data_IF_340806743235
#
_entry.id   IF_340806743235
#
_cell.length_a   1.000
_cell.length_b   1.000
_cell.length_c   1.000
_cell.angle_alpha   90.00
_cell.angle_beta   90.00
_cell.angle_gamma   90.00
#
_symmetry.space_group_name_H-M   'P 1'
#
loop_
_entity.id
_entity.type
_entity.pdbx_description
1 polymer ?
#
# COMPACT_ATOMS: atom_id res chain seq x y z
N UNK A 1 -9.70 -4.79 -7.44
CA UNK A 1 -8.32 -5.82 -7.10
C UNK A 1 -7.61 -5.08 -7.61
N UNK A 2 -6.20 -5.61 -6.96
CA UNK A 2 -4.89 -4.88 -7.02
C UNK A 2 -4.46 -5.85 -7.90
N UNK A 3 -3.42 -5.06 -8.70
CA UNK A 3 -2.40 -5.90 -9.56
C UNK A 3 -1.81 -7.32 -8.99
N UNK A 4 -1.94 -7.86 -9.77
CA UNK A 4 -1.66 -9.60 -9.75
C UNK A 4 0.01 -9.73 -9.77
N UNK A 5 0.18 -10.69 -9.47
CA UNK A 5 1.83 -11.43 -9.44
C UNK A 5 2.39 -12.12 -10.33
N UNK A 6 2.96 -12.37 -10.81
CA UNK A 6 4.01 -13.34 -11.95
C UNK A 6 4.58 -14.12 -11.39
N UNK A 7 4.01 -15.75 -10.93
CA UNK A 7 4.94 -16.61 -10.39
C UNK A 7 6.03 -17.31 -11.50
N UNK A 8 6.92 -17.77 -11.20
CA UNK A 8 7.80 -18.67 -12.40
C UNK A 8 8.50 -19.66 -12.02
N UNK A 9 8.33 -20.91 -12.07
CA UNK A 9 8.14 -21.88 -11.62
C UNK A 9 8.31 -23.24 -12.89
N UNK A 10 9.54 -23.74 -13.36
CA UNK A 10 9.44 -25.06 -14.43
C UNK A 10 9.30 -24.46 -15.91
N UNK A 11 9.76 -23.08 -15.98
CA UNK A 11 8.98 -22.24 -17.77
C UNK A 11 8.10 -21.89 -17.86
N UNK A 12 7.58 -22.02 -16.66
CA UNK A 12 5.63 -21.65 -16.99
C UNK A 12 6.01 -19.97 -16.46
N UNK A 13 4.93 -19.27 -16.85
CA UNK A 13 4.72 -17.96 -15.92
C UNK A 13 3.18 -18.43 -15.70
N UNK A 14 2.96 -18.04 -14.33
CA UNK A 14 1.56 -18.26 -13.93
C UNK A 14 1.09 -16.66 -13.28
N UNK A 15 0.31 -16.49 -13.82
CA UNK A 15 -0.89 -15.22 -12.93
C UNK A 15 -1.24 -15.38 -12.05
N UNK A 16 -1.08 -15.18 -10.41
CA UNK A 16 -2.15 -15.36 -9.84
C UNK A 16 -2.77 -14.11 -9.39
N UNK A 17 -4.14 -14.08 -9.02
CA UNK A 17 -4.71 -13.12 -8.47
C UNK A 17 -6.16 -12.82 -8.02
N UNK A 18 -6.44 -12.34 -6.88
CA UNK A 18 -7.98 -12.44 -6.75
C UNK A 18 -8.85 -11.94 -7.25
N UNK A 19 -10.55 -12.88 -7.25
CA UNK A 19 -11.83 -13.03 -7.86
C UNK A 19 -12.83 -12.33 -7.04
N UNK A 20 -13.67 -11.51 -6.73
CA UNK A 20 -14.54 -11.64 -5.84
C UNK A 20 -15.92 -12.33 -6.68
N UNK A 21 -16.69 -12.96 -6.24
CA UNK A 21 -17.92 -13.62 -7.20
C UNK A 21 -18.86 -13.84 -5.79
N UNK A 22 -20.26 -14.56 -6.18
CA UNK A 22 -20.97 -14.93 -5.38
C UNK A 22 -21.82 -16.40 -5.66
N UNK A 23 -21.88 -16.93 -4.46
CA UNK A 23 -22.54 -18.07 -4.79
C UNK A 23 -24.17 -18.21 -4.27
N UNK A 24 -25.00 -18.88 -4.82
CA UNK A 24 -26.33 -18.86 -4.50
C UNK A 24 -26.66 -19.77 -3.34
N UNK A 25 -27.54 -19.07 -2.42
CA UNK A 25 -27.64 -20.10 -1.40
C UNK A 25 -26.87 -20.22 -0.31
N UNK A 26 -25.71 -19.56 -0.11
CA UNK A 26 -24.30 -19.81 0.77
C UNK A 26 -24.62 -18.99 1.58
N UNK A 27 -24.72 -18.23 2.54
CA UNK A 27 -25.02 -17.91 3.98
C UNK A 27 -26.31 -17.44 4.07
N UNK A 28 -27.30 -16.55 2.86
CA UNK A 28 -28.55 -16.81 3.03
C UNK A 28 -29.30 -16.70 1.65
N UNK A 29 -30.59 -17.10 1.77
CA UNK A 29 -31.40 -17.05 0.65
C UNK A 29 -31.20 -16.48 -0.40
N UNK A 30 -30.70 -17.01 -1.86
CA UNK A 30 -30.96 -16.09 -3.16
C UNK A 30 -29.69 -16.02 -3.56
N UNK A 31 -29.57 -15.25 -5.11
CA UNK A 31 -28.34 -14.88 -5.52
C UNK A 31 -27.35 -14.07 -4.68
N UNK A 32 -27.04 -12.62 -5.60
CA UNK A 32 -26.41 -11.64 -4.93
C UNK A 32 -26.56 -10.91 -3.53
N UNK A 33 -25.77 -11.34 -2.63
CA UNK A 33 -26.30 -10.70 -1.21
C UNK A 33 -24.65 -10.03 -1.25
N UNK A 34 -24.09 -9.05 -1.31
CA UNK A 34 -22.86 -9.09 -1.15
C UNK A 34 -21.76 -9.14 0.57
N UNK A 35 -22.75 -8.14 1.70
CA UNK A 35 -22.29 -9.08 2.44
C UNK A 35 -21.97 -10.60 3.26
N UNK A 36 -23.03 -11.60 2.62
CA UNK A 36 -22.62 -12.59 2.94
C UNK A 36 -23.13 -13.28 1.77
N UNK A 37 -22.88 -13.66 0.80
CA UNK A 37 -23.02 -14.96 -0.39
C UNK A 37 -22.14 -14.24 -1.56
N UNK A 38 -21.11 -13.14 -1.21
CA UNK A 38 -20.25 -12.51 -1.76
C UNK A 38 -18.93 -13.53 -1.29
N UNK A 39 -18.40 -13.74 -2.45
CA UNK A 39 -16.87 -15.09 -1.82
C UNK A 39 -15.48 -14.70 -2.75
N UNK A 40 -14.43 -14.67 -2.56
CA UNK A 40 -13.36 -14.42 -2.79
C UNK A 40 -12.52 -15.37 -3.12
N UNK A 41 -12.17 -16.18 -4.39
CA UNK A 41 -11.48 -16.90 -5.25
C UNK A 41 -9.59 -16.61 -5.14
N UNK A 42 -8.98 -17.06 -5.27
CA UNK A 42 -7.50 -17.03 -5.62
C UNK A 42 -7.63 -17.91 -6.54
N UNK A 43 -7.23 -17.12 -7.92
CA UNK A 43 -6.90 -17.68 -8.91
C UNK A 43 -5.33 -18.12 -9.62
N UNK A 44 -5.35 -19.23 -10.13
CA UNK A 44 -3.90 -19.31 -10.50
C UNK A 44 -4.36 -19.22 -12.49
N UNK A 45 -3.70 -18.80 -13.15
CA UNK A 45 -3.54 -18.68 -14.96
C UNK A 45 -2.55 -18.89 -15.62
N UNK A 46 -2.21 -19.72 -16.44
CA UNK A 46 -1.08 -19.68 -17.33
C UNK A 46 -0.91 -18.76 -18.37
N UNK A 47 -0.52 -18.02 -18.18
CA UNK A 47 0.32 -16.45 -18.68
C UNK A 47 -0.26 -16.71 -20.73
N UNK A 48 0.28 -18.22 -20.82
CA UNK A 48 0.49 -18.21 -22.30
C UNK A 48 -0.60 -18.46 -22.54
N UNK A 49 -1.60 -19.81 -22.37
CA UNK A 49 -2.51 -20.76 -22.41
C UNK A 49 -4.06 -20.09 -22.13
N UNK A 50 -3.66 -18.90 -20.84
CA UNK A 50 -5.11 -18.54 -20.05
C UNK A 50 -5.63 -19.35 -19.60
N UNK A 51 -5.48 -21.00 -19.61
CA UNK A 51 -5.39 -22.24 -18.59
C UNK A 51 -5.75 -21.83 -17.18
N UNK A 52 -6.88 -22.12 -16.41
CA UNK A 52 -6.73 -22.66 -15.18
C UNK A 52 -5.37 -23.56 -14.53
N UNK A 53 -4.53 -23.05 -13.43
CA UNK A 53 -3.73 -24.27 -12.40
C UNK A 53 -4.41 -24.98 -12.11
N UNK A 54 -4.12 -26.21 -12.48
CA UNK A 54 -4.70 -27.09 -11.21
C UNK A 54 -4.61 -27.15 -9.95
N UNK A 55 -6.00 -27.46 -9.47
CA UNK A 55 -6.08 -27.42 -8.07
C UNK A 55 -6.55 -25.60 -7.80
N UNK A 56 -6.61 -24.60 -9.15
CA UNK A 56 -7.28 -23.40 -8.85
C UNK A 56 -8.50 -23.41 -9.49
N UNK A 57 -9.53 -22.03 -9.46
CA UNK A 57 -9.26 -21.55 -8.01
C UNK A 57 -9.55 -22.02 -6.74
N UNK A 58 -8.73 -21.70 -5.58
CA UNK A 58 -9.03 -21.72 -4.21
C UNK A 58 -10.19 -21.09 -3.84
N UNK A 59 -10.95 -21.13 -3.15
CA UNK A 59 -12.03 -20.40 -1.96
C UNK A 59 -11.15 -19.90 -0.60
N UNK A 60 -11.17 -18.43 -0.27
CA UNK A 60 -10.76 -18.23 1.08
C UNK A 60 -11.17 -17.72 1.98
N UNK A 61 -12.56 -17.74 1.47
CA UNK A 61 -13.66 -17.10 2.34
C UNK A 61 -13.78 -18.32 3.84
N UNK A 62 -14.20 -18.18 4.91
CA UNK A 62 -14.71 -18.77 6.10
C UNK A 62 -13.73 -19.27 6.62
N UNK A 63 -12.25 -18.58 6.36
CA UNK A 63 -11.01 -18.80 7.61
C UNK A 63 -11.26 -17.89 8.99
N UNK A 64 -11.16 -18.53 9.79
CA UNK A 64 -10.58 -17.59 11.08
C UNK A 64 -9.56 -16.86 11.05
N UNK A 65 -9.26 -15.61 11.85
CA UNK A 65 -8.19 -14.93 12.08
C UNK A 65 -6.93 -15.60 13.15
N UNK A 66 -5.73 -15.83 12.49
CA UNK A 66 -4.87 -16.31 13.31
C UNK A 66 -4.15 -16.04 14.47
N UNK A 67 -4.48 -14.28 14.64
CA UNK A 67 -4.64 -13.32 16.21
C UNK A 67 -5.99 -13.12 16.41
N UNK A 68 -7.11 -13.61 15.60
CA UNK A 68 -8.14 -13.32 16.40
C UNK A 68 -9.26 -14.86 15.90
N UNK A 69 -9.44 -16.00 16.65
CA UNK A 69 -10.68 -16.80 15.93
C UNK A 69 -12.19 -16.29 16.01
N UNK A 70 -12.49 -15.15 16.73
CA UNK A 70 -13.72 -14.63 16.29
C UNK A 70 -14.01 -14.25 15.15
N UNK A 71 -12.92 -13.16 14.39
CA UNK A 71 -13.05 -12.97 13.06
C UNK A 71 -12.79 -13.43 12.12
N UNK A 72 -13.63 -13.70 11.54
CA UNK A 72 -13.72 -14.88 10.06
C UNK A 72 -13.46 -13.95 8.83
N UNK A 73 -12.69 -14.37 8.20
CA UNK A 73 -12.59 -13.55 6.38
C UNK A 73 -13.66 -14.11 5.93
N UNK A 74 -14.05 -13.00 5.47
CA UNK A 74 -15.46 -12.90 4.81
C UNK A 74 -15.36 -12.10 3.77
N UNK A 75 -15.29 -12.37 2.07
CA UNK A 75 -15.11 -11.82 0.75
C UNK A 75 -16.09 -10.65 0.56
N UNK A 76 -17.48 -11.14 0.77
CA UNK A 76 -18.36 -9.85 1.12
C UNK A 76 -18.36 -8.45 1.62
N UNK A 77 -17.74 -8.78 3.17
CA UNK A 77 -17.47 -7.63 3.55
C UNK A 77 -15.79 -6.66 3.74
N UNK A 78 -15.18 -7.48 2.61
CA UNK A 78 -13.95 -6.69 2.39
C UNK A 78 -14.00 -6.37 0.55
N UNK A 79 -12.68 -5.68 0.83
CA UNK A 79 -12.44 -5.67 -0.71
C UNK A 79 -10.66 -5.27 -1.24
N UNK A 80 -10.17 -6.17 -2.06
CA UNK A 80 -8.72 -5.72 -2.34
C UNK A 80 -7.99 -4.91 -3.27
N UNK A 81 -7.64 -4.37 -2.89
CA UNK A 81 -7.21 -2.82 -3.20
C UNK A 81 -5.62 -2.71 -3.65
N UNK A 82 -4.88 -3.03 -2.54
CA UNK A 82 -3.26 -2.95 -2.50
C UNK A 82 -2.93 -3.99 -4.10
N UNK A 83 -1.73 -3.93 -4.64
CA UNK A 83 -1.36 -4.90 -5.57
C UNK A 83 -0.54 -5.70 -4.52
N UNK A 84 -0.83 -7.07 -5.14
CA UNK A 84 -0.39 -8.13 -4.34
C UNK A 84 1.23 -8.26 -4.46
N UNK A 85 1.39 -9.02 -3.09
CA UNK A 85 3.35 -9.18 -2.40
C UNK A 85 3.26 -10.35 -3.40
N UNK A 86 4.38 -11.04 -3.55
CA UNK A 86 5.00 -12.54 -3.92
C UNK A 86 6.32 -12.66 -3.19
N UNK A 87 6.58 -13.04 -1.80
CA UNK A 87 7.64 -13.62 -1.18
C UNK A 87 7.83 -14.68 -1.00
N UNK A 88 9.21 -15.04 -1.97
CA UNK A 88 8.93 -16.70 -2.40
C UNK A 88 7.76 -17.22 -2.90
N UNK A 89 7.43 -18.09 -2.28
CA UNK A 89 6.46 -18.80 -2.40
C UNK A 89 5.21 -18.48 -1.95
N UNK A 90 5.44 -17.74 -1.02
CA UNK A 90 3.90 -16.66 -0.63
C UNK A 90 3.51 -15.39 -0.66
N UNK A 91 2.18 -15.88 -1.20
CA UNK A 91 1.73 -14.93 -1.73
C UNK A 91 0.74 -14.06 -0.68
N UNK A 92 0.93 -12.64 -0.51
CA UNK A 92 0.31 -11.77 0.44
C UNK A 92 -0.79 -10.97 -0.25
N UNK A 93 -2.09 -10.64 -0.02
CA UNK A 93 -2.94 -9.48 -0.04
C UNK A 93 -3.43 -8.89 0.87
N UNK A 94 -3.38 -7.78 0.91
CA UNK A 94 -4.30 -7.00 2.31
C UNK A 94 -5.86 -6.78 1.47
N UNK A 95 -6.45 -6.57 2.65
CA UNK A 95 -8.42 -6.07 2.41
C UNK A 95 -8.57 -5.03 3.00
N UNK A 96 -9.43 -4.02 2.86
CA UNK A 96 -10.15 -2.96 3.54
C UNK A 96 -11.48 -3.51 3.50
N UNK A 97 -12.29 -2.55 3.62
CA UNK A 97 -13.96 -2.28 3.72
C UNK A 97 -14.98 -1.58 2.56
N UNK A 98 -15.67 -2.34 2.13
CA UNK A 98 -16.07 -2.24 0.89
C UNK A 98 -17.21 -1.20 1.29
N UNK A 99 -16.86 0.10 0.91
CA UNK A 99 -17.74 1.47 1.14
C UNK A 99 -17.61 1.46 2.89
N UNK A 100 -16.71 1.25 3.49
CA UNK A 100 -16.41 1.04 4.93
C UNK A 100 -17.79 0.50 5.87
N UNK A 101 -18.82 -0.17 4.43
CA UNK A 101 -19.68 -0.90 5.46
C UNK A 101 -19.50 -2.10 6.14
N UNK A 102 -20.42 -2.61 6.82
CA UNK A 102 -20.63 -3.75 7.54
C UNK A 102 -19.64 -3.86 8.10
N UNK A 103 -20.29 -5.30 8.83
CA UNK A 103 -18.94 -5.87 9.89
C UNK A 103 -17.35 -6.01 9.67
N UNK A 104 -16.54 -5.30 8.57
CA UNK A 104 -15.50 -5.84 8.30
C UNK A 104 -14.71 -5.49 8.97
N UNK A 105 -13.07 -6.10 9.26
CA UNK A 105 -12.14 -5.95 9.64
C UNK A 105 -11.08 -5.85 8.92
N UNK A 106 -10.00 -5.14 8.49
CA UNK A 106 -8.92 -5.10 7.59
C UNK A 106 -7.95 -6.34 8.09
N UNK A 107 -7.63 -7.11 6.69
CA UNK A 107 -7.17 -8.16 6.60
C UNK A 107 -6.09 -8.63 6.05
N UNK A 108 -4.69 -9.28 6.22
CA UNK A 108 -3.95 -9.58 5.60
C UNK A 108 -4.22 -11.20 5.40
N UNK A 109 -4.58 -11.94 3.79
CA UNK A 109 -4.14 -13.04 3.70
C UNK A 109 -3.38 -13.17 2.89
N UNK A 110 -2.22 -14.41 3.37
CA UNK A 110 -0.98 -15.04 2.69
C UNK A 110 -1.42 -16.77 2.60
N UNK A 111 -1.20 -16.81 1.35
CA UNK A 111 -1.44 -18.45 0.32
C UNK A 111 0.15 -18.77 0.45
N UNK A 112 0.58 -20.03 0.64
CA UNK A 112 1.96 -20.32 0.51
C UNK A 112 1.70 -21.53 -0.68
N UNK A 113 2.21 -20.86 -1.46
CA UNK A 113 1.32 -21.46 -3.48
C UNK A 113 1.80 -22.70 -3.42
N UNK A 114 3.31 -23.32 -2.84
CA UNK A 114 4.27 -24.47 -3.42
C UNK A 114 2.94 -25.59 -2.08
N UNK A 115 2.47 -25.26 -1.23
CA UNK A 115 1.58 -25.98 0.27
C UNK A 115 -0.02 -25.64 -0.03
N UNK A 116 -0.01 -24.80 -0.96
CA UNK A 116 -1.47 -24.62 -1.05
C UNK A 116 -1.88 -23.95 1.01
N UNK A 117 -1.10 -23.67 1.93
CA UNK A 117 -2.01 -23.43 3.03
C UNK A 117 -2.49 -21.54 2.72
N UNK A 118 -3.14 -21.78 3.77
CA UNK A 118 -3.65 -20.31 3.84
C UNK A 118 -3.70 -20.13 5.07
N UNK A 119 -3.48 -18.14 5.65
CA UNK A 119 -3.36 -17.44 6.61
C UNK A 119 -3.74 -16.52 6.57
N UNK A 120 -4.60 -16.01 7.41
CA UNK A 120 -5.40 -15.14 7.57
C UNK A 120 -5.68 -13.97 8.77
N UNK A 121 -4.65 -12.80 8.79
CA UNK A 121 -4.83 -11.88 10.19
C UNK A 121 -5.38 -10.94 9.78
N UNK A 122 -5.82 -10.07 11.38
CA UNK A 122 -6.73 -9.39 11.18
C UNK A 122 -6.29 -7.86 12.22
N UNK A 123 -6.60 -6.78 11.53
CA UNK A 123 -5.87 -5.23 11.72
C UNK A 123 -6.47 -4.54 13.02
N UNK A 124 -7.66 -5.54 14.06
CA UNK A 124 -8.25 -5.56 14.91
C UNK A 124 -8.72 -6.83 15.57
N UNK A 125 -7.64 -7.16 16.91
CA UNK A 125 -8.05 -8.22 17.35
C UNK A 125 -8.02 -8.17 18.94
N UNK A 126 -8.27 -9.30 19.66
CA UNK A 126 -8.11 -9.37 21.11
C UNK A 126 -9.65 -9.22 21.57
N UNK A 127 -9.88 -9.15 22.73
CA UNK A 127 -11.06 -8.61 23.61
C UNK A 127 -11.11 -7.00 24.02
N UNK A 128 -10.10 -5.75 23.70
CA UNK A 128 -10.89 -5.09 23.11
C UNK A 128 -11.16 -4.45 21.98
N UNK A 129 -11.06 -5.26 21.06
CA UNK A 129 -11.45 -4.98 19.65
C UNK A 129 -13.03 -5.25 19.73
N UNK A 130 -13.30 -3.99 18.67
CA UNK A 130 -14.91 -4.30 18.49
C UNK A 130 -14.90 -5.11 17.52
N UNK A 131 -16.35 -6.11 18.29
CA UNK A 131 -16.78 -7.23 16.97
C UNK A 131 -18.33 -7.40 17.75
N UNK A 132 -19.00 -8.15 16.56
CA UNK A 132 -20.32 -8.60 16.68
C UNK A 132 -20.47 -9.71 15.69
N UNK A 133 -21.41 -10.40 16.20
CA UNK A 133 -21.86 -11.08 15.44
C UNK A 133 -22.98 -10.76 13.89
N UNK A 134 -23.36 -9.71 14.08
CA UNK A 134 -24.42 -9.53 13.24
C UNK A 134 -22.77 -9.18 11.80
N UNK A 135 -22.66 -9.76 11.15
CA UNK A 135 -22.03 -9.15 9.63
C UNK A 135 -22.69 -8.35 8.96
N UNK A 136 -23.87 -7.66 8.98
CA UNK A 136 -24.39 -6.67 8.62
C UNK A 136 -24.28 -5.40 9.31
N UNK A 137 -23.67 -5.43 10.34
CA UNK A 137 -23.62 -4.15 11.27
C UNK A 137 -22.61 -3.02 10.69
N UNK A 138 -22.78 -2.47 10.49
CA UNK A 138 -21.62 -1.26 10.15
C UNK A 138 -20.38 -1.01 11.31
N UNK A 139 -19.31 -1.10 10.72
CA UNK A 139 -18.26 -1.37 11.44
C UNK A 139 -18.05 -2.04 12.81
N UNK A 140 -18.74 -3.03 12.46
CA UNK A 140 -18.71 -4.79 14.05
C UNK A 140 -17.93 -5.20 13.77
N UNK A 141 -16.58 -5.09 13.09
CA UNK A 141 -15.80 -5.76 13.16
C UNK A 141 -14.45 -4.58 14.01
N UNK A 142 -14.71 -3.20 13.68
CA UNK A 142 -13.58 -2.71 14.52
C UNK A 142 -12.72 -2.19 12.89
N UNK A 143 -13.53 -2.11 12.12
CA UNK A 143 -12.46 -1.35 10.93
C UNK A 143 -11.28 -1.66 10.57
N UNK A 144 -10.73 -0.35 10.42
CA UNK A 144 -8.81 -0.70 10.07
C UNK A 144 -8.29 -1.32 8.55
N UNK A 145 -9.24 -0.81 7.76
CA UNK A 145 -9.08 -1.64 6.40
C UNK A 145 -6.94 -1.21 5.87
N UNK A 146 -6.88 -2.04 4.67
CA UNK A 146 -5.57 -2.05 4.03
C UNK A 146 -5.91 -1.95 2.56
N UNK A 147 -5.90 -0.38 2.49
CA UNK A 147 -5.98 0.13 0.92
C UNK A 147 -5.10 0.54 0.04
N UNK A 148 -4.13 1.56 1.26
CA UNK A 148 -2.92 1.90 0.74
C UNK A 148 -3.25 2.78 -0.87
N UNK A 149 -4.35 2.99 -1.43
CA UNK A 149 -4.75 3.71 -2.52
C UNK A 149 -3.73 3.29 -4.06
N UNK A 150 -3.79 1.91 -4.30
CA UNK A 150 -3.03 1.26 -5.45
C UNK A 150 -1.55 0.67 -5.18
N UNK A 151 -0.87 1.26 -3.88
CA UNK A 151 0.19 0.81 -3.32
C UNK A 151 0.35 -0.70 -3.35
N UNK A 152 1.05 -1.18 -3.16
CA UNK A 152 1.38 -2.62 -2.77
C UNK A 152 1.53 -3.00 -1.62
N UNK A 153 1.65 -3.96 -1.31
CA UNK A 153 2.22 -4.18 0.66
C UNK A 153 3.73 -4.25 0.24
N UNK A 154 4.41 -3.93 0.75
CA UNK A 154 5.96 -3.70 0.98
C UNK A 154 6.54 -4.71 1.36
N UNK A 155 7.98 -5.25 1.27
CA UNK A 155 8.81 -6.19 1.86
C UNK A 155 10.03 -5.95 2.23
N UNK A 156 11.15 -6.00 3.18
CA UNK A 156 12.62 -6.47 3.28
C UNK A 156 13.16 -7.74 2.73
N UNK A 157 12.65 -8.35 2.17
CA UNK A 157 12.91 -9.53 1.59
C UNK A 157 12.61 -10.74 3.28
N UNK A 158 12.10 -10.56 4.17
CA UNK A 158 11.55 -11.28 5.21
C UNK A 158 10.43 -11.15 5.84
N UNK A 159 9.92 -9.95 6.08
CA UNK A 159 8.90 -9.20 6.82
C UNK A 159 7.85 -8.53 5.31
N UNK A 160 6.58 -8.88 6.12
CA UNK A 160 5.73 -7.70 5.08
C UNK A 160 5.04 -6.05 6.09
N UNK A 161 5.09 -5.59 5.31
CA UNK A 161 4.76 -3.79 5.47
C UNK A 161 3.40 -3.17 4.68
N UNK A 162 2.91 -2.45 5.53
CA UNK A 162 1.29 -2.39 5.02
C UNK A 162 0.94 -0.81 6.00
N UNK A 163 0.44 -0.28 5.62
CA UNK A 163 -0.67 0.93 6.51
C UNK A 163 -1.95 0.43 6.42
N UNK A 164 -2.19 1.03 7.86
CA UNK A 164 -4.20 0.59 8.13
C UNK A 164 -5.03 1.66 8.65
N UNK A 165 -5.97 1.79 7.72
CA UNK A 165 -6.34 2.87 7.83
C UNK A 165 -7.46 3.34 9.02
N UNK A 166 -8.51 4.27 9.38
CA UNK A 166 -9.20 4.79 10.35
C UNK A 166 -9.93 3.37 10.53
N UNK A 167 -9.57 2.68 12.06
CA UNK A 167 -10.43 1.82 12.65
C UNK A 167 -10.98 2.62 13.88
N UNK A 168 -12.20 1.36 14.92
CA UNK A 168 -12.50 1.81 15.46
C UNK A 168 -11.95 2.66 16.38
N UNK A 169 -10.59 2.63 16.93
CA UNK A 169 -9.46 2.99 17.93
C UNK A 169 -9.61 4.57 17.61
N UNK A 170 -9.92 4.86 16.05
CA UNK A 170 -9.67 6.88 15.77
C UNK A 170 -11.02 7.27 16.48
N UNK A 171 -12.21 6.76 16.56
CA UNK A 171 -13.69 7.25 16.94
C UNK A 171 -13.40 7.53 18.25
N UNK A 172 -12.54 6.67 19.19
CA UNK A 172 -12.52 7.15 20.40
C UNK A 172 -12.51 8.43 21.45
N UNK A 173 -13.47 9.02 21.68
CA UNK A 173 -13.97 9.92 22.66
C UNK A 173 -13.02 9.82 23.48
N UNK A 174 -11.83 9.67 24.27
CA UNK A 174 -10.57 9.44 24.99
C UNK A 174 -9.50 9.33 24.42
N UNK A 175 -8.29 10.62 24.46
CA UNK A 175 -7.47 10.51 23.96
C UNK A 175 -6.37 9.78 24.77
N UNK A 176 -5.73 8.17 23.62
CA UNK A 176 -4.64 7.99 24.27
C UNK A 176 -3.56 9.00 24.41
N UNK A 177 -2.82 9.23 25.69
CA UNK A 177 -1.73 9.17 26.06
C UNK A 177 -0.73 8.59 27.03
N UNK A 178 -1.22 6.99 26.11
CA UNK A 178 0.29 6.28 27.12
C UNK A 178 1.26 5.73 25.92
N UNK A 179 2.40 5.59 25.97
CA UNK A 179 3.16 5.64 25.07
C UNK A 179 2.85 3.72 24.66
N UNK A 180 3.79 3.36 23.40
CA UNK A 180 3.65 1.89 23.17
C UNK A 180 4.57 1.87 22.52
N UNK A 181 6.03 0.95 23.20
CA UNK A 181 6.41 -0.02 22.43
C UNK A 181 6.06 -0.79 21.19
N UNK A 182 6.58 0.12 20.00
CA UNK A 182 6.79 -0.78 18.92
C UNK A 182 6.39 -2.31 18.50
N UNK A 183 7.59 -2.57 19.53
CA UNK A 183 7.89 -3.94 19.53
C UNK A 183 6.99 -5.16 20.48
N UNK A 184 5.70 -4.54 20.74
CA UNK A 184 4.79 -5.37 21.79
C UNK A 184 3.44 -5.13 21.27
N UNK A 185 2.83 -6.15 21.45
CA UNK A 185 1.31 -6.49 20.76
C UNK A 185 0.49 -5.54 20.68
N UNK A 186 -0.02 -5.20 19.60
CA UNK A 186 -1.12 -4.25 19.64
C UNK A 186 -2.28 -4.44 19.27
N UNK A 187 -3.52 -4.86 20.19
CA UNK A 187 -4.80 -5.08 19.98
C UNK A 187 -5.48 -4.03 18.72
N UNK A 188 -5.11 -3.23 18.94
CA UNK A 188 -6.25 -2.12 18.05
C UNK A 188 -5.23 -1.33 17.18
N UNK A 189 -4.78 -2.00 15.72
CA UNK A 189 -3.77 -1.27 15.07
C UNK A 189 -4.49 0.08 13.77
N UNK A 190 -5.59 0.83 14.26
CA UNK A 190 -5.80 1.68 13.84
C UNK A 190 -4.93 2.83 13.60
N UNK A 191 -4.70 3.69 12.18
CA UNK A 191 -4.05 4.63 11.67
C UNK A 191 -2.66 3.95 11.57
N UNK A 192 -2.33 3.20 11.70
CA UNK A 192 -0.73 2.39 11.67
C UNK A 192 0.02 2.25 10.69
N UNK A 193 1.38 2.21 10.42
CA UNK A 193 2.50 1.06 9.59
C UNK A 193 2.77 0.14 10.62
N UNK A 194 1.94 -0.85 10.16
CA UNK A 194 2.21 -2.32 10.52
C UNK A 194 3.20 -2.97 9.88
N UNK A 195 4.37 -4.03 10.61
CA UNK A 195 5.66 -5.04 10.24
C UNK A 195 4.48 -6.36 10.59
N UNK A 196 4.38 -7.32 9.98
CA UNK A 196 4.22 -8.49 9.96
C UNK A 196 5.25 -9.49 9.33
N UNK A 197 4.98 -10.83 9.98
CA UNK A 197 5.98 -11.92 9.77
C UNK A 197 5.12 -13.35 9.57
N UNK A 198 5.68 -14.18 8.46
CA UNK A 198 5.13 -15.19 8.41
C UNK A 198 5.62 -16.56 9.47
N UNK A 199 5.28 -17.10 9.97
CA UNK A 199 5.58 -18.36 10.97
C UNK A 199 5.33 -19.65 10.66
N UNK A 200 5.62 -20.08 9.20
CA UNK A 200 4.91 -21.56 8.92
C UNK A 200 5.23 -22.67 10.04
N UNK A 201 7.00 -22.94 10.42
CA UNK A 201 7.00 -23.96 10.62
C UNK A 201 7.52 -24.12 12.16
N UNK A 202 6.48 -22.57 13.37
CA UNK A 202 6.36 -23.13 14.34
C UNK A 202 4.43 -22.99 14.57
N UNK A 203 3.64 -23.20 13.27
CA UNK A 203 2.47 -23.75 13.64
C UNK A 203 1.73 -21.88 13.69
N UNK A 204 2.64 -20.87 14.34
CA UNK A 204 2.03 -19.63 14.49
C UNK A 204 1.47 -18.92 13.65
N UNK A 205 1.36 -19.05 12.27
CA UNK A 205 1.07 -18.65 11.00
C UNK A 205 1.46 -16.63 11.29
N UNK A 206 0.52 -15.68 10.85
CA UNK A 206 1.07 -14.55 10.48
C UNK A 206 0.64 -13.34 11.96
N UNK A 207 2.07 -13.24 12.31
CA UNK A 207 2.50 -12.39 13.67
C UNK A 207 2.98 -11.30 13.27
N UNK A 208 2.56 -10.05 14.31
CA UNK A 208 2.91 -8.78 14.40
C UNK A 208 3.90 -8.50 15.37
N UNK A 209 4.95 -8.22 14.40
CA UNK A 209 6.45 -7.74 14.52
C UNK A 209 6.68 -6.46 14.94
N UNK A 210 6.44 -5.90 14.54
CA UNK A 210 6.46 -3.96 15.02
C UNK A 210 5.35 -3.09 14.09
N UNK A 211 5.15 -2.13 14.66
CA UNK A 211 4.13 -0.65 14.39
C UNK A 211 4.78 0.41 14.52
N UNK A 212 4.34 1.17 13.90
CA UNK A 212 4.64 2.74 14.02
C UNK A 212 2.85 3.79 14.05
N UNK A 213 2.47 4.54 14.85
CA UNK A 213 1.44 5.34 14.69
C UNK A 213 1.52 6.46 15.26
N UNK A 214 1.02 7.92 14.30
CA UNK A 214 1.47 9.06 14.62
C UNK A 214 0.59 9.28 16.09
N UNK A 215 1.82 10.40 16.46
CA UNK A 215 1.03 10.96 17.68
C UNK A 215 -0.21 11.73 18.03
N UNK A 216 -0.61 12.03 16.91
CA UNK A 216 -1.89 12.87 16.30
C UNK A 216 -2.53 11.73 16.24
N UNK A 217 -2.67 10.57 15.38
CA UNK A 217 -3.82 10.08 15.35
C UNK A 217 -5.62 9.94 15.59
N UNK A 218 -5.33 10.89 16.36
CA UNK A 218 -7.02 11.03 17.11
C UNK A 218 -7.36 12.08 17.74
N UNK A 219 -6.32 13.10 16.78
CA UNK A 219 -6.81 14.75 17.05
C UNK A 219 -6.51 15.14 15.54
N UNK A 220 -6.02 14.43 14.36
CA UNK A 220 -5.78 14.62 13.01
C UNK A 220 -6.86 14.95 11.85
N UNK A 221 -8.43 15.32 13.05
CA UNK A 221 -9.64 15.26 12.42
C UNK A 221 -10.40 14.14 11.28
N UNK A 222 -9.65 12.96 11.76
CA UNK A 222 -10.19 11.52 10.86
C UNK A 222 -8.93 11.25 9.42
N UNK A 223 -8.03 11.90 9.49
CA UNK A 223 -7.08 11.69 8.48
C UNK A 223 -6.70 10.50 8.50
N UNK A 224 -6.06 9.95 7.51
CA UNK A 224 -6.09 8.48 7.26
C UNK A 224 -4.48 8.17 6.87
N UNK A 225 -3.83 7.45 7.41
CA UNK A 225 -2.48 6.99 7.39
C UNK A 225 -2.46 5.62 6.49
N UNK A 226 -3.41 5.04 6.63
CA UNK A 226 -4.30 3.68 5.24
C UNK A 226 -4.24 4.17 3.72
N UNK A 227 -4.48 5.82 4.07
CA UNK A 227 -4.74 6.46 2.63
C UNK A 227 -3.20 6.04 1.65
N UNK A 228 -2.35 6.29 2.31
CA UNK A 228 -0.77 5.89 1.65
C UNK A 228 -0.24 4.77 2.19
N UNK A 229 0.92 4.11 0.98
CA UNK A 229 1.34 2.62 1.65
C UNK A 229 2.91 3.64 1.95
N UNK A 230 3.39 2.67 2.35
CA UNK A 230 4.83 2.45 2.86
C UNK A 230 6.07 2.20 2.00
N UNK A 231 7.07 2.99 1.54
CA UNK A 231 7.66 2.38 0.40
C UNK A 231 9.18 2.42 1.16
N UNK A 232 9.54 0.83 1.13
CA UNK A 232 11.08 0.64 1.40
C UNK A 232 12.34 1.06 0.79
N UNK A 233 13.30 2.15 1.31
CA UNK A 233 14.26 2.58 0.25
C UNK A 233 15.53 1.57 -0.13
N UNK A 234 16.28 1.87 -1.25
CA UNK A 234 17.46 1.20 -1.52
C UNK A 234 18.52 1.87 -0.67
N UNK A 235 18.67 0.49 -0.12
CA UNK A 235 19.75 0.88 1.27
C UNK A 235 21.39 1.14 0.54
N UNK A 236 21.66 0.87 -0.51
CA UNK A 236 22.65 1.24 -1.20
C UNK A 236 23.27 2.45 -1.14
N UNK A 237 21.63 3.31 -1.39
CA UNK A 237 21.57 4.79 -1.23
C UNK A 237 21.10 5.33 0.20
N UNK A 238 20.11 5.02 0.08
CA UNK A 238 18.83 5.82 1.65
C UNK A 238 19.22 4.78 2.69
N UNK A 239 20.04 5.49 3.51
CA UNK A 239 20.33 5.08 5.26
C UNK A 239 20.68 6.14 5.66
N UNK A 240 20.59 6.12 7.32
CA UNK A 240 21.50 7.21 8.09
C UNK A 240 22.89 6.48 8.23
N UNK A 241 23.65 7.99 8.40
CA UNK A 241 24.68 7.43 9.14
C UNK A 241 25.28 6.02 9.68
N UNK A 242 24.62 6.05 10.87
CA UNK A 242 24.63 4.64 11.08
C UNK A 242 24.36 3.29 10.58
N UNK A 243 24.08 3.65 9.02
CA UNK A 243 23.25 2.23 8.27
C UNK A 243 22.05 1.96 8.82
N UNK A 244 21.02 2.84 9.13
CA UNK A 244 19.60 2.44 9.67
C UNK A 244 19.02 2.56 7.89
N UNK A 245 18.24 1.23 7.79
CA UNK A 245 17.59 1.51 6.76
C UNK A 245 15.97 2.00 7.11
N UNK A 246 16.02 2.53 5.47
CA UNK A 246 14.80 3.97 5.69
C UNK A 246 13.34 3.06 5.04
N UNK A 247 12.36 3.40 5.64
CA UNK A 247 10.77 3.20 5.05
C UNK A 247 10.16 4.89 5.16
N UNK A 248 9.02 4.34 4.08
CA UNK A 248 8.38 6.30 3.94
C UNK A 248 6.83 6.34 3.99
N UNK A 249 6.11 6.31 4.63
CA UNK A 249 5.02 5.97 4.67
C UNK A 249 4.29 7.60 4.53
N UNK A 250 3.13 7.57 3.45
CA UNK A 250 2.57 8.89 3.75
C UNK A 250 0.46 9.08 3.69
N UNK A 251 0.29 9.78 4.35
CA UNK A 251 -1.33 10.08 4.24
C UNK A 251 -1.86 10.92 4.25
N UNK A 252 -3.46 11.38 4.37
CA UNK A 252 -4.36 12.20 4.12
C UNK A 252 -4.26 13.24 4.89
N UNK A 253 -3.28 12.79 6.20
CA UNK A 253 -2.84 13.60 6.99
C UNK A 253 -1.72 14.71 6.39
N UNK A 254 -2.26 15.43 5.74
CA UNK A 254 -0.41 16.44 5.14
C UNK A 254 0.86 15.96 5.63
N UNK A 255 1.33 15.45 5.60
CA UNK A 255 2.60 14.50 6.53
C UNK A 255 2.89 13.12 5.97
N UNK A 256 4.56 13.37 5.54
CA UNK A 256 5.21 11.85 5.17
C UNK A 256 6.29 11.74 6.29
N UNK A 257 5.99 10.23 6.91
CA UNK A 257 6.67 9.42 8.10
C UNK A 257 8.08 9.19 7.72
N UNK A 258 8.88 9.34 8.34
CA UNK A 258 10.03 8.10 7.85
C UNK A 258 10.93 7.75 8.88
N UNK A 259 10.45 6.27 8.76
CA UNK A 259 10.79 5.56 9.63
C UNK A 259 11.58 4.75 9.36
N UNK A 260 12.40 3.95 10.69
CA UNK A 260 13.49 3.20 10.65
C UNK A 260 12.82 1.89 10.31
N UNK A 261 13.00 1.25 8.99
CA UNK A 261 12.44 -0.17 8.80
C UNK A 261 12.39 -1.37 9.83
N UNK A 262 13.70 -1.23 10.67
CA UNK A 262 13.69 -2.20 11.81
C UNK A 262 13.58 -1.55 12.93
N UNK A 263 12.74 -0.34 13.05
CA UNK A 263 12.20 0.10 14.31
C UNK A 263 11.58 1.19 13.96
N UNK A 264 9.88 0.81 13.48
CA UNK A 264 8.88 1.61 13.04
C UNK A 264 8.86 2.91 13.85
N UNK A 265 9.14 2.66 15.27
CA UNK A 265 8.65 3.74 16.66
C UNK A 265 7.77 3.54 17.31
N UNK A 266 6.96 2.89 17.15
CA UNK A 266 5.58 2.75 18.21
C UNK A 266 4.94 3.87 18.12
N UNK A 267 4.58 4.12 18.85
CA UNK A 267 3.54 5.66 20.08
C UNK A 267 3.36 6.42 20.69
N UNK A 268 4.24 7.26 20.81
CA UNK A 268 4.47 8.56 21.87
C UNK A 268 5.95 8.39 21.95
N UNK A 269 6.53 7.49 21.66
CA UNK A 269 8.36 6.58 22.14
C UNK A 269 8.96 7.85 21.56
N UNK A 270 8.35 9.37 21.12
CA UNK A 270 9.69 10.43 20.69
C UNK A 270 9.90 11.19 22.27
N UNK A 271 10.50 12.66 22.10
CA UNK A 271 10.65 13.55 23.00
C UNK A 271 9.63 13.82 23.31
N UNK A 272 9.05 13.99 24.82
CA UNK A 272 7.99 14.72 24.85
C UNK A 272 6.53 14.27 24.35
N UNK A 273 6.69 12.81 24.28
CA UNK A 273 5.57 12.22 23.53
C UNK A 273 5.39 12.41 21.85
N UNK A 274 6.39 12.31 21.44
CA UNK A 274 6.02 13.14 20.32
C UNK A 274 6.14 11.36 19.34
N UNK A 275 6.44 11.50 17.80
CA UNK A 275 6.95 10.43 16.93
C UNK A 275 8.00 9.75 17.01
N UNK A 276 8.45 8.72 17.59
CA UNK A 276 9.63 8.23 17.93
C UNK A 276 10.45 7.45 16.31
N UNK A 277 9.97 8.57 15.33
CA UNK A 277 10.36 8.48 14.00
C UNK A 277 11.60 9.06 13.21
N UNK A 278 12.23 8.78 12.33
CA UNK A 278 13.50 9.45 11.86
C UNK A 278 13.04 10.98 11.70
N UNK A 279 12.00 11.28 10.68
CA UNK A 279 11.35 12.83 10.22
C UNK A 279 9.91 12.47 9.89
N UNK A 280 9.25 13.81 10.12
CA UNK A 280 7.69 13.58 9.89
C UNK A 280 8.04 15.38 9.38
N UNK A 281 7.67 15.26 8.12
CA UNK A 281 7.37 16.24 6.82
C UNK A 281 6.07 16.78 6.72
N UNK A 282 5.72 18.02 6.72
CA UNK A 282 4.47 18.51 5.92
C UNK A 282 4.28 18.61 5.17
N UNK A 283 3.23 18.33 4.10
CA UNK A 283 3.03 18.27 3.12
C UNK A 283 2.31 19.59 2.71
N UNK A 284 2.22 19.81 1.56
CA UNK A 284 1.25 21.08 1.10
C UNK A 284 -0.37 20.38 0.79
N UNK A 285 -0.44 18.73 0.72
CA UNK A 285 -1.80 18.48 0.89
C UNK A 285 -1.63 17.12 0.69
N UNK A 286 -2.63 16.52 0.84
CA UNK A 286 -3.16 15.04 1.21
C UNK A 286 -2.90 13.92 0.14
N UNK A 287 -2.14 12.79 0.69
CA UNK A 287 -1.41 11.57 -0.30
C UNK A 287 -2.70 10.71 -0.57
N UNK A 288 -2.59 10.73 -1.22
CA UNK A 288 -3.62 9.11 -1.54
C UNK A 288 -2.50 7.99 -2.53
N UNK A 289 -1.64 7.69 -2.05
CA UNK A 289 -0.56 6.23 -2.72
C UNK A 289 1.04 6.43 -2.07
N UNK A 290 1.46 6.48 -2.80
CA UNK A 290 3.06 6.55 -2.00
C UNK A 290 4.13 6.94 -2.50
N UNK A 291 5.54 7.44 -2.33
CA UNK A 291 6.28 7.77 -2.76
C UNK A 291 7.37 7.20 -3.57
N UNK A 292 7.61 7.73 -5.08
CA UNK A 292 8.59 6.68 -5.57
C UNK A 292 10.07 7.38 -5.24
N UNK A 293 10.74 6.74 -5.56
CA UNK A 293 12.33 6.98 -5.24
C UNK A 293 13.72 6.76 -5.95
N UNK A 294 14.18 7.58 -6.14
CA UNK A 294 15.67 8.05 -7.30
C UNK A 294 16.94 7.83 -6.58
N UNK A 295 17.90 6.96 -6.12
CA UNK A 295 18.79 6.76 -5.99
C UNK A 295 20.14 7.54 -6.35
N UNK A 296 19.77 7.17 -8.06
CA UNK A 296 21.32 8.89 -8.43
C UNK A 296 21.47 9.78 -8.05
N UNK A 297 22.40 11.07 -8.47
CA UNK A 297 22.62 12.55 -8.19
C UNK A 297 22.32 12.78 -6.88
N UNK A 298 22.36 11.37 -5.91
CA UNK A 298 22.53 11.72 -4.33
C UNK A 298 21.33 11.33 -3.63
N UNK A 299 20.67 10.87 -4.11
CA UNK A 299 18.79 10.30 -3.78
C UNK A 299 17.92 11.39 -4.18
N UNK A 300 16.60 11.13 -4.61
CA UNK A 300 15.32 11.97 -4.40
C UNK A 300 14.14 11.14 -4.08
N UNK A 301 13.37 11.48 -3.45
CA UNK A 301 11.87 11.29 -3.18
C UNK A 301 11.04 12.17 -3.88
N UNK A 302 9.96 11.61 -4.36
CA UNK A 302 9.26 11.67 -5.20
C UNK A 302 7.58 11.84 -4.40
N UNK A 303 6.63 12.67 -4.24
CA UNK A 303 5.37 12.63 -3.80
C UNK A 303 4.56 13.82 -4.39
N UNK A 304 3.12 13.04 -4.68
CA UNK A 304 2.45 13.47 -5.42
C UNK A 304 0.77 13.63 -4.76
N UNK A 305 1.17 14.84 -3.86
CA UNK A 305 -0.20 14.98 -2.82
C UNK A 305 -0.94 16.02 -3.65
N UNK A 306 -2.75 15.37 -3.39
CA UNK A 306 -3.75 16.33 -4.27
C UNK A 306 -4.16 17.80 -4.14
N UNK A 307 -4.47 18.47 -5.26
CA UNK A 307 -4.72 19.60 -5.45
C UNK A 307 -3.67 20.32 -5.33
N UNK A 308 -2.06 20.11 -5.16
CA UNK A 308 -0.78 20.54 -5.49
C UNK A 308 0.07 20.24 -6.46
N UNK A 309 1.33 20.87 -6.61
CA UNK A 309 2.58 19.78 -7.49
C UNK A 309 3.23 18.70 -6.72
N UNK A 310 3.47 18.08 -7.89
CA UNK A 310 3.98 16.97 -8.32
C UNK A 310 5.69 17.69 -7.13
N UNK A 311 5.52 17.39 -5.75
CA UNK A 311 7.24 17.57 -5.15
C UNK A 311 8.09 16.86 -4.91
N UNK A 312 9.96 16.75 -5.18
CA UNK A 312 10.10 15.99 -4.81
C UNK A 312 11.50 16.29 -3.43
N UNK A 313 11.74 15.52 -2.76
CA UNK A 313 12.99 15.99 -1.28
C UNK A 313 14.36 15.33 -2.03
N UNK A 314 15.24 15.96 -1.33
CA UNK A 314 16.71 15.33 -1.33
C UNK A 314 17.26 14.62 -0.38
N UNK A 315 17.65 13.74 -0.50
CA UNK A 315 18.41 12.83 0.32
C UNK A 315 19.63 13.57 1.29
N UNK A 316 19.74 13.69 2.25
CA UNK A 316 21.35 13.75 2.96
C UNK A 316 21.31 12.91 4.21
N UNK A 317 22.26 12.29 3.93
CA UNK A 317 22.71 11.06 5.20
C UNK A 317 23.11 11.72 6.19
N UNK A 318 23.50 12.84 6.10
CA UNK A 318 24.29 13.41 7.53
C UNK A 318 23.57 14.80 8.27
N UNK A 319 22.52 14.59 7.75
CA UNK A 319 21.15 15.72 7.81
C UNK A 319 20.70 15.61 9.38
N UNK A 320 20.28 16.65 10.23
CA UNK A 320 19.43 16.09 11.23
C UNK A 320 17.61 15.51 10.33
N UNK A 321 17.68 16.16 9.67
CA UNK A 321 16.52 16.18 8.42
C UNK A 321 17.14 15.29 7.07
N UNK A 322 16.34 14.06 7.13
CA UNK A 322 17.24 13.36 5.78
C UNK A 322 16.99 13.38 4.73
N UNK A 323 15.42 14.06 4.51
CA UNK A 323 14.74 14.72 3.43
C UNK A 323 14.48 16.16 3.48
N UNK A 324 14.82 16.90 2.59
CA UNK A 324 14.44 18.37 2.14
C UNK A 324 13.58 18.69 0.94
N UNK A 325 13.20 19.74 1.02
CA UNK A 325 12.08 20.14 -0.31
C UNK A 325 13.34 20.76 -1.26
N UNK A 326 13.52 19.78 -2.28
CA UNK A 326 14.41 19.99 -3.74
C UNK A 326 14.08 21.20 -4.30
N UNK A 327 12.17 21.07 -4.76
CA UNK A 327 11.53 21.17 -5.67
C UNK A 327 10.36 20.80 -6.24
N UNK A 328 9.43 21.40 -6.73
CA UNK A 328 8.00 21.39 -7.29
C UNK A 328 7.54 21.29 -8.73
N UNK A 329 6.25 20.60 -9.31
CA UNK A 329 6.56 20.79 -10.75
C UNK A 329 5.60 22.37 -10.64
N UNK A 330 5.27 23.18 -11.98
CA UNK A 330 4.20 24.26 -12.06
C UNK A 330 2.95 23.82 -11.84
N UNK A 331 2.41 22.50 -12.77
CA UNK A 331 1.52 22.25 -12.77
C UNK A 331 0.61 21.45 -11.43
N UNK A 332 -0.68 21.66 -10.79
CA UNK A 332 -1.22 21.02 -10.29
C UNK A 332 -1.62 19.47 -10.68
N UNK A 333 -1.63 18.79 -9.98
CA UNK A 333 -2.69 17.83 -9.65
C UNK A 333 -4.05 17.67 -9.59
N UNK A 334 -4.78 17.65 -10.61
CA UNK A 334 -6.64 17.48 -10.16
C UNK A 334 -6.81 16.23 -9.04
N UNK A 335 -6.91 16.30 -8.00
CA UNK A 335 -7.25 15.71 -6.35
C UNK A 335 -8.44 14.39 -7.02
N UNK A 336 -9.25 15.33 -7.35
CA UNK A 336 -10.92 14.33 -7.60
C UNK A 336 -11.14 13.15 -8.08
N UNK A 337 -9.70 12.71 -8.56
CA UNK A 337 -9.96 11.07 -8.78
C UNK A 337 -8.89 10.23 -8.26
N UNK A 338 -7.86 10.56 -7.47
CA UNK A 338 -6.59 10.09 -6.79
C UNK A 338 -5.56 9.46 -7.64
N UNK A 339 -4.71 11.03 -8.27
CA UNK A 339 -3.77 10.85 -9.22
C UNK A 339 -2.63 9.21 -8.90
N UNK A 340 -1.96 8.91 -9.60
CA UNK A 340 -0.80 7.81 -9.39
C UNK A 340 0.18 8.21 -8.73
N UNK A 341 0.83 6.61 -8.39
CA UNK A 341 2.00 7.08 -7.65
C UNK A 341 2.85 7.17 -8.24
N UNK A 342 3.91 8.09 -8.29
CA UNK A 342 5.46 8.45 -8.38
C UNK A 342 5.94 7.00 -8.96
N UNK A 343 6.13 7.12 -10.69
CA UNK A 343 7.10 5.70 -10.83
C UNK A 343 8.38 6.64 -11.35
N UNK A 344 9.58 5.85 -10.86
CA UNK A 344 11.17 6.38 -11.61
C UNK A 344 11.52 5.57 -12.69
N UNK A 345 12.34 6.04 -13.49
CA UNK A 345 13.03 4.92 -14.41
C UNK A 345 14.08 5.89 -14.80
N UNK A 346 15.17 5.35 -15.29
CA UNK A 346 16.72 5.19 -15.81
C UNK A 346 16.90 4.85 -16.63
N UNK A 347 18.02 5.52 -17.71
CA UNK A 347 18.67 4.54 -18.97
C UNK A 347 19.92 3.44 -17.96
N UNK A 348 19.74 2.24 -17.76
CA UNK A 348 20.49 1.28 -17.59
C UNK A 348 21.39 1.59 -16.32
N UNK A 349 20.39 2.45 -15.43
CA UNK A 349 21.38 3.32 -14.28
C UNK A 349 22.04 4.39 -14.53
N UNK A 350 22.17 4.95 -15.40
CA UNK A 350 22.92 6.35 -16.35
C UNK A 350 22.48 7.49 -14.97
N UNK A 351 23.42 8.53 -14.87
CA UNK A 351 23.08 9.53 -14.18
C UNK A 351 22.78 10.33 -14.86
N UNK A 352 21.83 11.26 -14.59
CA UNK A 352 21.06 12.78 -15.74
C UNK A 352 20.25 11.95 -16.41
N UNK A 353 20.19 10.63 -16.22
CA UNK A 353 18.96 10.22 -17.17
C UNK A 353 17.17 9.90 -16.53
N UNK A 354 17.38 9.88 -15.47
CA UNK A 354 16.47 10.30 -14.30
C UNK A 354 15.17 10.39 -14.90
N UNK A 355 14.02 9.79 -15.08
CA UNK A 355 12.48 10.72 -15.50
C UNK A 355 11.54 10.18 -14.17
N UNK A 356 11.22 11.15 -13.95
CA UNK A 356 9.79 11.01 -12.20
C UNK A 356 8.42 10.74 -13.81
N UNK A 357 7.20 10.10 -13.81
CA UNK A 357 6.08 9.86 -14.34
C UNK A 357 5.04 9.37 -13.25
N UNK A 358 3.84 10.32 -13.51
CA UNK A 358 3.07 10.70 -12.78
C UNK A 358 1.90 10.42 -13.76
N UNK A 359 0.68 9.85 -13.05
CA UNK A 359 -0.88 9.96 -13.74
C UNK A 359 -1.46 10.67 -13.26
N UNK A 360 -2.20 11.62 -13.85
CA UNK A 360 -3.45 12.65 -13.64
C UNK A 360 -4.67 11.84 -14.38
N UNK A 361 -5.68 12.46 -13.37
CA UNK A 361 -7.34 11.89 -13.56
C UNK A 361 -7.74 12.49 -15.14
N UNK A 362 -7.10 13.76 -15.02
CA UNK A 362 -7.42 14.91 -16.08
C UNK A 362 -6.69 14.83 -17.39
N UNK A 363 -5.34 15.11 -16.87
CA UNK A 363 -3.98 15.54 -17.87
C UNK A 363 -3.59 14.11 -18.38
N UNK A 364 -3.72 12.64 -17.82
CA UNK A 364 -3.23 11.93 -18.28
C UNK A 364 -1.79 11.36 -18.01
N UNK A 365 -0.79 10.84 -18.66
CA UNK A 365 0.53 10.64 -18.51
C UNK A 365 1.12 12.04 -18.61
N UNK A 366 2.16 12.16 -17.35
CA UNK A 366 2.85 13.43 -17.15
C UNK A 366 4.21 12.84 -16.79
N UNK A 367 6.03 13.43 -17.14
CA UNK A 367 7.33 13.33 -16.98
C UNK A 367 7.45 14.44 -16.52
N UNK A 368 8.92 13.89 -15.78
CA UNK A 368 9.33 15.05 -15.27
C UNK A 368 11.00 14.51 -15.39
N UNK A 369 12.43 16.03 -15.50
CA UNK A 369 13.54 15.60 -15.19
C UNK A 369 13.13 14.94 -13.89
N UNK A 370 13.91 14.17 -12.98
CA UNK A 370 13.75 13.15 -12.09
C UNK A 370 15.23 14.55 -11.15
N UNK A 371 16.26 14.94 -11.25
CA UNK A 371 16.58 16.01 -10.87
C UNK A 371 16.06 17.76 -10.59
N UNK A 372 15.79 18.34 -9.71
CA UNK A 372 14.88 19.37 -10.09
C UNK A 372 15.91 20.93 -10.28
N UNK A 373 15.36 21.77 -11.55
CA UNK A 373 16.55 22.50 -11.93
C UNK A 373 16.28 24.15 -10.84
N UNK A 374 16.60 24.68 -10.28
CA UNK A 374 16.86 25.89 -9.39
C UNK A 374 15.21 25.66 -8.40
N UNK A 375 14.72 24.91 -8.10
CA UNK A 375 13.49 24.46 -7.54
C UNK A 375 12.39 24.04 -8.25
N UNK A 376 12.71 23.68 -9.20
CA UNK A 376 11.12 23.56 -10.50
C UNK A 376 12.02 21.84 -10.87
N UNK A 377 10.61 21.25 -10.84
CA UNK A 377 10.56 20.05 -12.08
C UNK A 377 10.50 20.10 -13.29
N UNK A 378 11.53 19.96 -14.16
CA UNK A 378 11.41 20.43 -15.38
C UNK A 378 10.47 19.12 -15.83
N UNK A 379 9.14 19.55 -16.76
CA UNK A 379 8.27 18.51 -17.34
C UNK A 379 9.30 18.13 -18.86
N UNK A 380 8.59 17.23 -19.28
CA UNK A 380 9.24 16.29 -20.43
C UNK A 380 7.95 16.67 -21.50
N UNK A 381 8.18 16.89 -22.74
CA UNK A 381 6.54 16.98 -23.20
C UNK A 381 6.86 15.91 -24.03
N UNK A 382 5.07 15.23 -23.07
CA UNK A 382 4.61 13.82 -24.45
C UNK A 382 3.88 13.97 -25.38
N UNK A 383 3.20 12.63 -25.80
CA UNK A 383 2.24 13.04 -26.98
C UNK A 383 1.33 12.65 -26.00
N UNK A 384 0.03 13.70 -25.95
CA UNK A 384 -1.06 13.37 -25.46
C UNK A 384 -1.87 12.01 -24.62
N UNK A 385 -2.28 12.11 -23.20
CA UNK A 385 -3.07 10.65 -23.23
C UNK A 385 -4.38 11.54 -22.36
N UNK A 386 -5.76 10.93 -22.72
CA UNK A 386 -6.87 11.18 -22.46
C UNK A 386 -7.16 10.84 -20.91
N UNK A 387 -6.23 12.00 -19.88
CA UNK A 387 -6.37 11.43 -18.30
C UNK A 387 -5.68 9.79 -18.27
N UNK A 388 -6.12 9.65 -16.91
CA UNK A 388 -5.79 8.24 -16.40
C UNK A 388 -6.94 7.58 -15.25
N UNK A 389 -6.93 6.31 -15.24
CA UNK A 389 -7.51 5.74 -14.36
C UNK A 389 -6.92 5.99 -12.96
N UNK A 390 -8.04 5.97 -11.68
CA UNK A 390 -7.91 6.59 -10.50
C UNK A 390 -6.51 5.12 -9.80
N UNK A 391 -5.88 5.99 -9.25
CA UNK A 391 -4.41 5.16 -8.23
C UNK A 391 -3.39 4.60 -9.58
N UNK A 392 -3.89 4.71 -10.91
CA UNK A 392 -2.85 3.91 -11.77
C UNK A 392 -1.71 4.65 -11.67
N UNK A 393 -0.84 3.64 -12.47
CA UNK A 393 0.80 3.66 -12.60
C UNK A 393 1.40 3.56 -13.94
N UNK A 394 1.89 3.75 -14.50
CA UNK A 394 2.96 3.52 -15.65
C UNK A 394 3.62 2.58 -15.59
N UNK A 395 3.78 1.58 -16.64
CA UNK A 395 4.28 0.02 -16.50
C UNK A 395 5.16 -0.09 -17.93
N UNK A 396 6.27 -0.12 -17.60
CA UNK A 396 8.01 0.22 -18.78
C UNK A 396 8.40 -1.11 -19.00
N UNK A 397 8.37 -1.49 -20.38
CA UNK A 397 9.25 -2.68 -21.04
C UNK A 397 9.73 -2.28 -22.13
N UNK A 398 10.34 -2.50 -22.72
CA UNK A 398 11.43 -2.52 -24.01
C UNK A 398 10.86 -1.48 -24.59
N UNK A 399 11.61 -0.72 -24.08
CA UNK A 399 11.81 1.18 -24.49
C UNK A 399 10.16 1.61 -24.93
N UNK A 400 9.42 1.17 -24.25
CA UNK A 400 7.90 1.73 -24.11
C UNK A 400 7.49 2.20 -22.84
N UNK A 401 6.90 3.00 -22.56
CA UNK A 401 5.78 3.13 -21.39
C UNK A 401 4.56 2.69 -21.78
N UNK A 402 3.55 2.05 -20.64
CA UNK A 402 2.07 2.08 -21.38
C UNK A 402 1.80 2.12 -20.04
N UNK A 403 0.09 2.49 -20.01
CA UNK A 403 -1.23 3.19 -19.58
C UNK A 403 -2.37 3.04 -19.35
N UNK A 404 -3.31 2.82 -18.90
CA UNK A 404 -4.56 2.75 -19.56
C UNK A 404 -5.49 4.04 -19.36
N UNK A 405 -5.72 4.96 -20.01
CA UNK A 405 -5.93 6.17 -20.35
C UNK A 405 -7.31 6.20 -19.59
N UNK A 406 -7.75 7.15 -19.23
CA UNK A 406 -9.19 7.68 -18.38
C UNK A 406 -10.26 7.39 -19.92
N UNK A 407 -10.10 6.93 -20.85
CA UNK A 407 -10.64 6.47 -21.88
C UNK A 407 -10.81 4.52 -21.67
N UNK A 408 -10.09 4.28 -21.16
CA UNK A 408 -10.16 2.63 -20.72
C UNK A 408 -9.46 2.17 -22.23
N UNK A 409 -8.60 2.96 -22.91
CA UNK A 409 -7.78 2.44 -23.62
C UNK A 409 -6.50 1.97 -23.33
N UNK A 410 -5.48 1.01 -23.69
CA UNK A 410 -4.70 1.25 -23.44
C UNK A 410 -2.95 1.73 -24.46
N UNK A 411 -2.44 2.78 -23.81
CA UNK A 411 -1.63 3.52 -24.68
C UNK A 411 -0.54 3.09 -24.61
N UNK A 412 0.18 2.85 -25.37
CA UNK A 412 1.63 2.81 -25.28
C UNK A 412 2.83 3.24 -26.62
N UNK A 413 3.49 4.56 -25.43
CA UNK A 413 4.08 5.35 -26.14
C UNK A 413 6.01 4.39 -25.64
N UNK A 414 6.52 4.96 -26.92
CA UNK A 414 8.10 4.76 -26.75
C UNK A 414 8.78 5.10 -28.17
N UNK A 415 9.95 5.07 -27.82
CA UNK A 415 11.11 6.05 -28.68
C UNK A 415 10.39 5.31 -30.87
N UNK A 416 10.70 6.30 -31.22
CA UNK A 416 10.22 5.85 -32.81
C UNK A 416 11.36 5.41 -33.12
N UNK A 417 12.08 4.37 -33.53
CA UNK A 417 12.95 3.27 -34.03
C UNK A 417 12.83 4.19 -35.41
N UNK A 418 14.23 4.62 -35.63
CA UNK A 418 14.79 5.46 -37.23
C UNK A 418 14.99 3.94 -37.70
#
# INVERSE_FOLDING_TARGET
>A
MGTPVIYREDGNEIAFFYVKSYIEDYREPGGAYPPLNSVYYLYGVYLDTLQDLYKYPMIIDGQPSDNDIRKTFLGGLVLQRPALLLLGDVLYAGFGGLCDAFNYTGSVVAVNLATQSTYTWTTQAGNTSLYSDDWTAWHGGGAGGIWQAGMGLSSDGKDVFFTIDNGGGATATTLDVTPKDGRKPLAVLSETVARITLDEASGAGIQLVDFFRPSDWQTDSGQDIGSGGLAILDTSIFKTMDGKRIGVATSTNPKMYVTEVDNLGGYLQGKDGTDGILQTIALEGEVFGAIGSYPLEGGYIYVNPGNTALSAYAFTQNASSLFSFAGKSSETNGHWGGAGLPTITSSSGQSATGIVWATDVQAGLRAFKAVPVNGTLVELPLPKVEGAVKFGRPVFGNGKVFVVDGQGRLIALGKRLK
#
